data_IF_112690244207
#
_entry.id   IF_112690244207
#
_cell.length_a   1.000
_cell.length_b   1.000
_cell.length_c   1.000
_cell.angle_alpha   90.00
_cell.angle_beta   90.00
_cell.angle_gamma   90.00
#
_symmetry.space_group_name_H-M   'P 1'
#
loop_
_entity.id
_entity.type
_entity.pdbx_description
1 polymer ?
#
# COMPACT_ATOMS: atom_id res chain seq x y z
N UNK A 1 43.95 -12.67 36.80
CA UNK A 1 44.34 -13.90 35.74
C UNK A 1 44.92 -15.13 36.03
N UNK A 2 44.41 -16.85 35.53
CA UNK A 2 45.17 -17.50 36.05
C UNK A 2 45.45 -18.03 34.84
N UNK A 3 44.20 -18.25 33.92
CA UNK A 3 45.06 -18.66 32.26
C UNK A 3 43.68 -17.96 31.32
N UNK A 4 44.22 -18.37 30.35
CA UNK A 4 42.98 -17.93 29.04
C UNK A 4 43.31 -18.80 28.31
N UNK A 5 41.87 -19.61 27.53
CA UNK A 5 41.56 -20.48 26.56
C UNK A 5 41.13 -20.32 25.31
N UNK A 6 41.15 -21.16 24.77
CA UNK A 6 40.27 -20.73 23.07
C UNK A 6 39.89 -21.70 22.52
N UNK A 7 38.67 -21.89 22.70
CA UNK A 7 38.19 -23.32 21.89
C UNK A 7 38.42 -23.32 20.50
N UNK A 8 38.72 -24.54 20.00
CA UNK A 8 38.97 -25.00 18.72
C UNK A 8 37.71 -25.24 17.81
N UNK A 9 38.06 -25.95 16.81
CA UNK A 9 37.12 -25.82 15.46
C UNK A 9 36.03 -26.31 16.10
N UNK A 10 36.16 -27.24 17.42
CA UNK A 10 34.58 -28.14 17.39
C UNK A 10 33.65 -27.27 18.89
N UNK A 11 34.47 -25.97 19.09
CA UNK A 11 33.62 -25.36 20.28
C UNK A 11 34.42 -25.96 21.82
N UNK A 12 35.13 -26.93 21.82
CA UNK A 12 36.23 -27.40 22.63
C UNK A 12 37.26 -26.33 23.26
N UNK A 13 37.35 -25.74 24.33
CA UNK A 13 38.46 -25.77 25.26
C UNK A 13 38.78 -26.56 26.45
N UNK A 14 39.87 -26.58 27.13
CA UNK A 14 40.65 -27.32 28.05
C UNK A 14 41.50 -26.42 28.46
N UNK A 15 41.52 -26.18 29.98
CA UNK A 15 42.37 -25.46 30.72
C UNK A 15 43.90 -26.83 30.91
N UNK A 16 44.68 -26.35 31.28
CA UNK A 16 45.52 -27.11 32.01
C UNK A 16 45.57 -27.21 33.05
N UNK A 17 46.36 -28.35 34.12
CA UNK A 17 45.64 -28.35 35.68
C UNK A 17 45.87 -27.62 36.34
N UNK A 18 44.60 -27.46 37.13
CA UNK A 18 44.37 -26.01 38.19
C UNK A 18 44.47 -26.50 39.57
N UNK A 19 45.36 -25.82 40.72
CA UNK A 19 45.24 -26.22 42.28
C UNK A 19 43.91 -26.40 42.44
N UNK A 20 43.66 -27.08 43.11
CA UNK A 20 41.79 -26.92 44.15
C UNK A 20 41.37 -25.71 44.62
N UNK A 21 40.37 -25.01 44.27
CA UNK A 21 40.11 -23.82 44.63
C UNK A 21 38.85 -23.71 43.98
N UNK A 22 38.64 -22.08 44.09
CA UNK A 22 37.62 -21.32 43.60
C UNK A 22 38.22 -20.82 42.14
N UNK A 23 37.07 -20.22 41.51
CA UNK A 23 37.75 -20.25 40.18
C UNK A 23 36.42 -19.77 39.64
N UNK A 24 36.87 -18.37 39.18
CA UNK A 24 35.47 -17.36 37.78
C UNK A 24 36.18 -17.65 36.57
N UNK A 25 35.23 -18.31 35.55
CA UNK A 25 35.12 -18.80 34.39
C UNK A 25 34.68 -17.07 33.65
N UNK A 26 34.81 -16.32 32.98
CA UNK A 26 34.00 -14.98 31.77
C UNK A 26 34.26 -15.13 30.18
N UNK A 27 33.83 -15.15 29.13
CA UNK A 27 33.66 -15.10 28.22
C UNK A 27 34.78 -13.88 27.86
N UNK A 28 35.78 -13.75 27.11
CA UNK A 28 36.50 -12.57 26.96
C UNK A 28 36.19 -11.96 25.21
N UNK A 29 36.11 -12.79 24.70
CA UNK A 29 35.90 -12.51 23.59
C UNK A 29 34.95 -13.60 22.59
N UNK A 30 33.90 -13.39 21.73
CA UNK A 30 32.94 -14.48 21.06
C UNK A 30 33.91 -14.61 19.61
N UNK A 31 33.40 -15.87 18.88
CA UNK A 31 33.03 -15.60 17.21
C UNK A 31 32.69 -14.75 16.66
N UNK A 32 32.95 -13.73 15.29
CA UNK A 32 32.32 -13.09 14.65
C UNK A 32 30.90 -13.67 14.31
N UNK A 33 30.07 -12.60 14.20
CA UNK A 33 28.61 -13.02 14.29
C UNK A 33 27.72 -13.36 15.28
N UNK A 34 28.36 -13.91 16.25
CA UNK A 34 27.85 -13.78 17.89
C UNK A 34 27.60 -12.75 18.88
N UNK A 35 27.13 -12.40 20.00
CA UNK A 35 27.08 -11.56 21.03
C UNK A 35 27.73 -12.19 22.07
N UNK A 36 29.02 -11.22 22.76
CA UNK A 36 29.67 -11.51 23.77
C UNK A 36 28.63 -11.72 25.37
N UNK A 37 28.61 -13.20 26.02
CA UNK A 37 28.00 -13.70 27.36
C UNK A 37 29.19 -13.16 27.89
N UNK A 38 28.23 -11.82 28.97
CA UNK A 38 29.01 -11.33 29.70
C UNK A 38 29.04 -11.86 31.07
N UNK A 39 28.59 -13.15 31.26
CA UNK A 39 27.96 -14.10 32.49
C UNK A 39 29.46 -14.35 33.02
N UNK A 40 29.54 -14.49 34.28
CA UNK A 40 30.27 -14.96 34.91
C UNK A 40 30.17 -16.33 36.19
N UNK A 41 30.66 -17.16 35.72
CA UNK A 41 30.62 -18.52 36.30
C UNK A 41 31.52 -18.84 37.19
N UNK A 42 30.95 -19.62 38.55
CA UNK A 42 31.70 -19.89 39.57
C UNK A 42 32.27 -21.38 39.16
N UNK A 43 33.44 -22.04 39.05
CA UNK A 43 33.98 -23.06 39.48
C UNK A 43 34.44 -23.49 40.52
N UNK A 44 34.14 -24.63 41.43
CA UNK A 44 34.64 -24.78 42.65
C UNK A 44 35.12 -26.36 42.29
N UNK A 45 36.75 -26.54 42.22
CA UNK A 45 37.67 -27.61 42.52
C UNK A 45 37.65 -28.14 43.49
N UNK A 46 36.82 -28.84 44.31
CA UNK A 46 37.31 -29.36 45.70
C UNK A 46 37.81 -30.65 45.43
N UNK A 47 38.62 -31.33 46.83
CA UNK A 47 38.72 -32.31 46.64
C UNK A 47 37.83 -33.45 47.12
N UNK A 48 37.85 -34.50 46.63
CA UNK A 48 36.51 -35.46 46.60
C UNK A 48 37.13 -36.92 46.96
N UNK A 49 38.29 -37.53 47.20
CA UNK A 49 38.87 -38.53 47.35
C UNK A 49 39.59 -39.04 47.33
N UNK A 50 40.16 -39.66 47.61
CA UNK A 50 42.32 -40.83 47.53
C UNK A 50 42.04 -41.55 46.34
N UNK A 51 40.84 -41.95 45.44
CA UNK A 51 40.63 -42.74 44.43
C UNK A 51 40.08 -41.99 42.78
N UNK A 52 40.05 -40.48 43.38
CA UNK A 52 39.66 -39.46 42.36
C UNK A 52 41.27 -39.04 42.01
N UNK A 53 42.07 -38.92 41.54
CA UNK A 53 43.31 -38.16 41.47
C UNK A 53 43.07 -36.95 40.72
N UNK A 54 42.12 -36.86 39.37
CA UNK A 54 41.62 -35.36 38.82
C UNK A 54 40.17 -35.31 38.82
N UNK A 55 40.08 -33.83 38.91
CA UNK A 55 38.35 -33.84 38.77
C UNK A 55 38.37 -32.98 38.00
N UNK A 56 37.20 -33.64 37.08
CA UNK A 56 36.93 -32.53 36.23
C UNK A 56 35.49 -31.48 36.40
N UNK A 57 35.73 -30.23 36.00
CA UNK A 57 34.52 -29.75 36.21
C UNK A 57 33.92 -29.33 34.41
N UNK A 58 33.01 -29.24 33.83
CA UNK A 58 32.90 -29.21 32.33
C UNK A 58 31.67 -28.42 32.68
N UNK A 59 31.24 -27.54 31.42
CA UNK A 59 30.71 -26.46 31.16
C UNK A 59 30.53 -25.70 30.19
N UNK A 60 28.87 -25.91 29.59
CA UNK A 60 28.48 -25.90 28.33
C UNK A 60 27.91 -24.07 28.02
N UNK A 61 28.57 -23.54 27.15
CA UNK A 61 28.55 -22.33 27.31
C UNK A 61 27.77 -21.58 25.68
N UNK A 62 26.92 -20.82 25.42
CA UNK A 62 25.91 -20.67 24.57
C UNK A 62 26.22 -19.41 24.50
N UNK A 63 26.55 -18.57 22.89
CA UNK A 63 26.42 -17.43 22.27
C UNK A 63 24.76 -16.97 21.99
N UNK A 64 24.20 -16.16 21.81
CA UNK A 64 23.31 -15.66 21.06
C UNK A 64 24.17 -15.05 19.90
N UNK A 65 23.53 -15.48 18.50
CA UNK A 65 23.84 -14.89 17.15
C UNK A 65 23.11 -13.49 17.37
N UNK A 66 24.30 -12.25 16.83
CA UNK A 66 23.86 -11.12 16.09
C UNK A 66 22.49 -10.82 15.43
N UNK A 67 21.56 -10.23 15.38
CA UNK A 67 20.19 -10.53 14.97
C UNK A 67 20.14 -9.01 14.02
N UNK A 68 19.62 -8.81 12.98
CA UNK A 68 18.76 -8.06 12.47
C UNK A 68 17.39 -7.41 12.79
N UNK A 69 17.42 -6.35 12.65
CA UNK A 69 15.45 -6.38 13.21
C UNK A 69 15.58 -4.92 11.74
N UNK A 70 14.47 -4.87 10.93
CA UNK A 70 14.10 -4.52 9.86
C UNK A 70 12.53 -4.28 10.26
N UNK A 71 12.65 -3.05 10.32
CA UNK A 71 11.41 -1.85 10.16
C UNK A 71 10.95 -1.46 8.97
N UNK A 72 9.71 -2.06 8.34
CA UNK A 72 8.96 -0.81 7.36
C UNK A 72 7.74 -0.11 8.07
N UNK A 73 8.09 1.32 7.86
CA UNK A 73 6.96 2.81 8.23
C UNK A 73 6.35 2.82 6.52
N UNK A 74 4.95 2.67 6.70
CA UNK A 74 3.85 3.43 5.51
C UNK A 74 3.02 4.48 5.96
N UNK A 75 3.25 5.50 4.65
CA UNK A 75 2.66 6.73 5.01
C UNK A 75 2.05 6.96 3.79
N UNK A 76 1.30 7.44 4.15
CA UNK A 76 0.59 8.53 2.64
C UNK A 76 1.73 9.82 2.50
N UNK A 77 2.08 9.92 1.15
CA UNK A 77 2.94 11.03 0.86
C UNK A 77 2.83 12.29 0.85
N UNK A 78 3.60 12.92 1.08
CA UNK A 78 3.53 14.52 1.67
C UNK A 78 2.40 14.71 2.86
N UNK A 79 2.21 13.88 3.92
CA UNK A 79 1.31 13.81 4.86
C UNK A 79 1.98 12.74 6.41
N UNK A 80 1.82 13.38 7.08
CA UNK A 80 1.90 12.13 8.88
C UNK A 80 1.02 11.03 8.97
N UNK A 81 0.15 10.95 7.56
CA UNK A 81 -0.97 9.62 7.93
C UNK A 81 -0.21 8.10 7.54
N UNK A 82 -0.38 7.46 8.27
CA UNK A 82 0.26 5.97 8.12
C UNK A 82 -0.34 5.08 7.78
N UNK A 83 -0.27 4.23 6.55
CA UNK A 83 -1.20 3.50 6.04
C UNK A 83 -1.38 1.82 6.27
N UNK A 84 -2.42 1.76 6.67
CA UNK A 84 -2.61 0.15 7.54
C UNK A 84 -2.73 -0.20 6.16
N UNK A 85 -2.22 -2.47 6.33
CA UNK A 85 -2.87 -2.91 4.96
C UNK A 85 -1.69 -3.11 3.51
N UNK A 86 -0.90 -2.09 3.39
CA UNK A 86 0.17 -2.43 2.62
C UNK A 86 1.35 -3.43 2.84
N UNK A 87 1.44 -4.31 1.61
CA UNK A 87 1.99 -5.70 1.75
C UNK A 87 3.64 -5.37 1.53
N UNK A 88 4.59 -5.74 2.14
CA UNK A 88 5.83 -5.40 1.70
C UNK A 88 6.92 -6.96 2.19
N UNK A 89 7.56 -6.99 1.18
CA UNK A 89 8.22 -8.56 0.74
C UNK A 89 9.46 -8.11 1.18
N UNK A 90 10.62 -8.91 2.12
CA UNK A 90 11.61 -8.99 2.31
C UNK A 90 12.34 -10.03 1.80
N UNK A 91 13.96 -9.82 0.54
CA UNK A 91 14.40 -10.44 -0.48
C UNK A 91 15.96 -10.72 -0.10
N UNK A 92 16.54 -11.89 -0.36
CA UNK A 92 17.69 -11.72 -0.69
C UNK A 92 18.38 -10.85 -1.63
N UNK A 93 19.15 -9.96 -1.48
CA UNK A 93 19.75 -9.00 -3.18
C UNK A 93 20.91 -10.16 -3.28
N UNK A 94 21.83 -10.52 -2.74
CA UNK A 94 22.98 -11.85 -3.59
C UNK A 94 22.60 -13.08 -2.91
N UNK A 95 23.26 -13.86 -3.55
CA UNK A 95 23.67 -15.62 -3.19
C UNK A 95 23.93 -15.28 -1.76
N UNK A 96 23.32 -16.37 -0.59
CA UNK A 96 23.51 -16.39 0.43
C UNK A 96 24.78 -17.67 0.42
N UNK A 97 25.71 -17.28 0.97
CA UNK A 97 27.04 -19.02 0.86
C UNK A 97 27.27 -19.17 2.27
N UNK A 98 26.88 -20.43 2.66
CA UNK A 98 28.00 -21.17 3.91
C UNK A 98 29.32 -21.19 3.88
N UNK A 99 29.75 -21.45 5.10
CA UNK A 99 31.50 -21.70 5.61
C UNK A 99 32.03 -21.89 4.56
N UNK A 100 31.46 -23.17 3.66
CA UNK A 100 31.82 -24.21 2.87
C UNK A 100 31.64 -23.54 1.44
N UNK A 101 31.46 -22.26 1.37
CA UNK A 101 31.04 -21.59 -0.09
C UNK A 101 29.78 -22.23 -1.12
N UNK A 102 29.00 -22.80 -0.37
CA UNK A 102 27.67 -23.36 -0.99
C UNK A 102 26.53 -22.72 -0.75
N UNK A 103 25.71 -21.95 -1.57
CA UNK A 103 24.67 -22.02 -1.80
C UNK A 103 23.53 -21.89 -0.92
N UNK A 104 23.20 -21.09 -0.22
CA UNK A 104 22.13 -21.58 1.13
C UNK A 104 20.55 -20.65 0.71
N UNK A 105 20.81 -19.62 -0.53
CA UNK A 105 19.70 -18.73 -0.55
C UNK A 105 19.87 -18.19 -1.81
N UNK A 106 19.78 -18.55 -2.89
CA UNK A 106 19.61 -17.48 -3.82
C UNK A 106 19.48 -16.29 -3.85
N UNK A 107 20.18 -15.35 -4.76
CA UNK A 107 19.56 -14.02 -5.09
C UNK A 107 18.09 -13.84 -5.52
N UNK A 108 17.44 -12.80 -4.75
CA UNK A 108 16.23 -12.72 -5.49
C UNK A 108 15.27 -13.32 -4.53
N UNK A 109 15.46 -14.35 -3.71
CA UNK A 109 14.38 -15.33 -2.67
C UNK A 109 13.87 -14.65 -1.99
N UNK A 110 12.76 -14.62 -1.93
CA UNK A 110 11.53 -14.20 -0.78
C UNK A 110 11.82 -14.51 0.45
N UNK A 111 12.13 -14.13 1.40
CA UNK A 111 12.46 -15.01 3.19
C UNK A 111 11.27 -14.54 3.83
N UNK A 112 10.51 -13.45 3.63
CA UNK A 112 9.25 -13.01 4.78
C UNK A 112 8.51 -11.90 3.98
N UNK A 113 6.83 -12.44 4.28
CA UNK A 113 6.22 -10.92 3.60
C UNK A 113 4.82 -10.70 4.67
N UNK A 114 4.66 -9.28 5.18
CA UNK A 114 3.64 -9.17 5.95
C UNK A 114 2.98 -7.56 5.22
N UNK A 115 2.07 -7.38 6.06
CA UNK A 115 1.20 -6.04 5.97
C UNK A 115 1.46 -5.36 7.01
N UNK A 116 1.48 -3.97 6.60
CA UNK A 116 1.58 -2.80 7.69
C UNK A 116 0.08 -3.12 8.46
N UNK A 117 0.32 -2.76 9.55
CA UNK A 117 -0.66 -2.65 10.59
C UNK A 117 -1.27 -1.32 10.73
N UNK A 118 -2.21 -1.37 11.97
CA UNK A 118 -2.83 0.05 11.77
C UNK A 118 -1.63 1.20 12.15
N UNK A 119 -0.55 0.99 13.13
CA UNK A 119 0.14 2.55 13.01
C UNK A 119 1.10 2.69 11.86
N UNK A 120 1.07 1.91 10.65
CA UNK A 120 1.74 1.53 9.68
C UNK A 120 3.12 1.35 9.38
N UNK A 121 3.15 0.25 10.45
CA UNK A 121 4.13 -0.48 10.74
C UNK A 121 4.65 -2.01 10.10
N UNK A 122 5.67 -2.91 9.90
CA UNK A 122 6.04 -3.79 9.93
C UNK A 122 7.53 -4.17 10.37
N UNK A 123 7.17 -4.98 11.23
CA UNK A 123 8.73 -5.66 11.64
C UNK A 123 8.43 -7.16 11.65
N UNK A 124 9.73 -7.10 10.20
CA UNK A 124 9.96 -8.68 10.25
C UNK A 124 10.93 -9.02 11.07
N UNK A 125 10.61 -10.64 11.05
CA UNK A 125 11.23 -11.34 12.01
C UNK A 125 11.80 -12.60 11.65
N UNK A 126 12.13 -12.97 10.29
CA UNK A 126 13.10 -13.78 9.73
C UNK A 126 14.47 -13.42 10.35
N UNK A 127 14.88 -14.34 10.78
CA UNK A 127 16.38 -14.45 11.35
C UNK A 127 17.61 -14.48 10.29
N UNK A 128 17.81 -13.64 9.93
CA UNK A 128 19.03 -13.10 8.29
C UNK A 128 20.28 -12.99 9.37
N UNK A 129 20.70 -14.17 7.90
CA UNK A 129 22.48 -14.75 7.80
C UNK A 129 23.04 -13.67 7.75
N UNK A 130 24.07 -13.16 8.88
CA UNK A 130 25.01 -12.20 8.90
C UNK A 130 26.18 -12.11 7.12
N UNK A 131 26.38 -10.51 7.38
CA UNK A 131 27.53 -10.80 5.52
C UNK A 131 26.18 -11.13 4.97
N UNK A 132 24.86 -10.89 5.01
CA UNK A 132 24.14 -11.21 3.76
C UNK A 132 23.92 -9.40 3.51
N UNK A 133 23.31 -9.19 1.65
CA UNK A 133 23.16 -8.41 1.12
C UNK A 133 21.60 -8.81 1.14
N UNK A 134 20.55 -7.69 1.52
CA UNK A 134 18.81 -7.68 1.38
C UNK A 134 18.19 -6.64 0.97
N UNK A 135 16.86 -6.75 0.67
CA UNK A 135 16.24 -5.44 0.28
C UNK A 135 14.56 -5.73 0.55
N UNK A 136 13.58 -4.49 1.23
CA UNK A 136 12.77 -4.60 1.14
C UNK A 136 12.08 -3.75 -0.25
N UNK A 137 10.66 -4.44 -0.63
CA UNK A 137 9.81 -4.08 -1.57
C UNK A 137 8.19 -4.36 -1.02
N UNK A 138 7.38 -3.05 -1.81
CA UNK A 138 6.03 -3.36 -1.60
C UNK A 138 5.48 -4.26 -2.37
N UNK A 139 5.22 -5.07 -2.66
CA UNK A 139 4.42 -6.17 -3.09
C UNK A 139 3.16 -5.75 -3.54
N UNK A 140 2.15 -5.08 -2.68
CA UNK A 140 0.69 -4.53 -2.74
C UNK A 140 0.75 -2.95 -1.62
N UNK A 141 0.03 -2.11 -2.72
CA UNK A 141 -0.30 -0.56 -2.02
C UNK A 141 -1.44 -1.55 -1.03
N UNK A 142 -1.73 -0.25 -0.03
CA UNK A 142 -3.19 -0.07 1.00
C UNK A 142 -4.34 0.10 -0.26
N UNK A 143 -5.11 -0.21 0.21
CA UNK A 143 -6.76 0.13 -1.03
C UNK A 143 -6.28 1.40 -0.40
N UNK A 144 -6.91 1.80 -2.11
CA UNK A 144 -7.16 2.96 -2.37
C UNK A 144 -5.54 4.01 -2.67
N UNK A 145 -4.71 3.65 -2.42
CA UNK A 145 -3.37 4.00 -2.83
C UNK A 145 -2.82 2.93 -4.08
N UNK A 146 -1.63 4.11 -4.95
CA UNK A 146 -1.01 3.35 -5.83
C UNK A 146 0.65 2.70 -4.87
N UNK A 147 0.88 1.33 -5.59
CA UNK A 147 1.94 0.33 -5.43
C UNK A 147 3.27 1.23 -5.61
N UNK A 148 4.18 1.22 -5.20
CA UNK A 148 5.78 2.15 -5.25
C UNK A 148 6.16 0.95 -5.78
N UNK A 149 6.62 1.03 -7.31
CA UNK A 149 8.48 -0.04 -7.40
C UNK A 149 9.51 0.53 -6.90
N UNK A 150 9.34 1.22 -5.68
CA UNK A 150 10.68 1.46 -4.85
C UNK A 150 11.59 0.16 -3.70
N UNK A 151 12.57 0.06 -4.15
CA UNK A 151 13.36 -1.00 -3.61
C UNK A 151 14.20 -0.64 -2.34
N UNK A 152 14.51 -0.50 -1.39
CA UNK A 152 15.14 -0.39 0.33
C UNK A 152 16.47 -1.33 0.62
N UNK A 153 17.39 -1.25 -0.38
CA UNK A 153 18.66 -2.30 0.20
C UNK A 153 19.26 -1.81 1.48
N UNK A 154 19.68 -3.36 1.57
CA UNK A 154 20.51 -2.69 3.11
C UNK A 154 21.48 -4.24 3.17
N UNK A 155 22.59 -4.11 3.87
CA UNK A 155 23.88 -4.46 4.32
C UNK A 155 23.74 -5.17 5.55
N UNK A 156 23.35 -6.20 5.89
CA UNK A 156 23.66 -6.81 7.45
C UNK A 156 24.98 -7.51 7.70
N UNK A 157 25.54 -6.56 8.04
CA UNK A 157 27.34 -6.34 8.29
C UNK A 157 27.43 -7.31 10.18
N UNK A 158 28.04 -7.82 10.27
CA UNK A 158 28.53 -7.48 11.93
C UNK A 158 29.01 -6.56 12.47
N UNK A 159 27.98 -6.01 13.73
CA UNK A 159 28.31 -4.96 14.38
C UNK A 159 29.19 -4.67 15.40
N UNK A 160 29.61 -6.08 15.81
CA UNK A 160 30.76 -6.12 17.20
C UNK A 160 29.96 -6.94 17.91
N UNK A 161 30.62 -7.35 19.02
CA UNK A 161 30.45 -8.44 20.08
C UNK A 161 29.54 -8.06 21.39
N UNK A 162 29.49 -6.66 21.27
CA UNK A 162 28.20 -5.59 21.91
C UNK A 162 26.96 -5.51 22.04
N UNK A 163 26.72 -5.79 20.43
CA UNK A 163 25.15 -5.65 19.96
C UNK A 163 24.95 -6.73 19.58
N UNK A 164 23.43 -6.57 20.18
CA UNK A 164 22.76 -8.17 20.18
C UNK A 164 21.96 -7.26 18.60
N UNK A 165 21.69 -6.52 18.52
CA UNK A 165 20.43 -6.23 17.21
C UNK A 165 21.15 -4.94 16.23
N UNK A 166 20.87 -5.07 14.94
CA UNK A 166 21.11 -3.99 14.50
C UNK A 166 19.84 -3.33 13.38
N UNK A 167 19.69 -2.36 13.45
CA UNK A 167 18.50 -1.91 13.35
C UNK A 167 18.41 -0.93 12.18
N UNK A 168 17.13 -1.85 10.94
CA UNK A 168 17.30 -0.50 9.84
C UNK A 168 15.48 -0.76 10.21
N UNK A 169 15.48 0.56 9.67
CA UNK A 169 13.91 1.28 9.57
C UNK A 169 13.85 2.00 7.83
N UNK A 170 12.87 1.99 7.11
CA UNK A 170 12.50 2.25 5.94
C UNK A 170 11.14 2.83 5.82
N UNK A 171 11.77 3.73 5.24
CA UNK A 171 9.67 4.80 5.07
C UNK A 171 9.51 4.63 3.80
N UNK A 172 8.27 3.97 3.57
CA UNK A 172 7.65 4.06 1.70
C UNK A 172 6.36 4.83 1.66
N UNK A 173 6.15 5.57 1.07
CA UNK A 173 5.19 6.06 1.21
C UNK A 173 4.04 6.43 -0.99
N UNK A 174 3.15 6.33 -0.46
CA UNK A 174 1.91 6.00 -1.62
C UNK A 174 1.19 7.16 -1.60
N UNK A 175 1.38 8.20 -2.97
CA UNK A 175 0.16 8.58 -3.53
C UNK A 175 -1.32 7.65 -3.30
N UNK A 176 -2.45 8.48 -3.09
CA UNK A 176 -3.87 7.91 -3.40
C UNK A 176 -4.45 8.21 -4.68
N UNK A 177 -4.75 6.85 -5.11
CA UNK A 177 -5.60 7.23 -6.96
C UNK A 177 -6.15 8.29 -6.63
N UNK A 178 -6.85 8.87 -7.92
CA UNK A 178 -7.39 10.28 -8.08
C UNK A 178 -7.86 10.11 -9.00
N UNK A 179 -9.24 10.61 -9.01
CA UNK A 179 -10.33 10.86 -10.19
C UNK A 179 -10.66 12.12 -10.34
N UNK A 180 -10.91 12.77 -11.66
CA UNK A 180 -11.20 13.77 -12.16
C UNK A 180 -12.71 13.46 -13.02
N UNK A 181 -14.34 13.78 -12.00
CA UNK A 181 -15.34 13.47 -12.61
C UNK A 181 -15.64 14.75 -13.42
N UNK A 182 -16.04 14.95 -15.00
CA UNK A 182 -16.52 16.15 -15.45
C UNK A 182 -17.79 15.59 -15.88
N UNK A 183 -19.12 16.59 -15.40
CA UNK A 183 -20.29 16.62 -15.73
C UNK A 183 -20.21 17.83 -16.58
N UNK A 184 -20.51 17.63 -18.04
CA UNK A 184 -20.28 18.54 -19.00
C UNK A 184 -21.60 18.25 -20.16
N UNK A 185 -22.21 19.36 -20.83
CA UNK A 185 -23.13 19.54 -21.65
C UNK A 185 -22.36 19.40 -23.14
N UNK A 186 -22.95 18.45 -24.11
CA UNK A 186 -22.39 17.87 -25.07
C UNK A 186 -21.94 18.65 -26.26
N UNK A 187 -23.24 19.91 -26.09
CA UNK A 187 -23.21 20.82 -27.15
C UNK A 187 -21.65 21.63 -26.75
N UNK A 188 -21.79 22.66 -25.71
CA UNK A 188 -20.86 23.69 -25.20
C UNK A 188 -19.66 23.02 -24.90
N UNK A 189 -19.74 21.85 -24.39
CA UNK A 189 -18.48 21.15 -23.30
C UNK A 189 -18.30 21.65 -21.99
N UNK A 190 -19.43 22.91 -21.53
CA UNK A 190 -19.05 23.42 -20.62
C UNK A 190 -19.12 22.48 -19.36
N UNK A 191 -18.82 22.50 -17.76
CA UNK A 191 -19.13 21.97 -17.03
C UNK A 191 -21.21 22.16 -16.62
N UNK A 192 -21.67 21.45 -16.23
CA UNK A 192 -23.08 21.35 -16.13
C UNK A 192 -23.61 21.54 -14.87
N UNK A 193 -23.90 22.33 -13.99
CA UNK A 193 -24.34 22.33 -12.44
C UNK A 193 -25.96 21.84 -12.42
N UNK A 194 -26.03 21.15 -11.46
CA UNK A 194 -27.39 20.92 -11.32
C UNK A 194 -27.98 19.17 -11.31
N UNK A 195 -26.84 18.71 -11.93
CA UNK A 195 -27.34 17.04 -11.93
C UNK A 195 -27.00 16.35 -10.53
N UNK A 196 -27.35 15.15 -10.02
CA UNK A 196 -27.07 14.31 -8.56
C UNK A 196 -26.42 13.23 -9.26
N UNK A 197 -25.17 12.80 -8.88
CA UNK A 197 -24.44 11.84 -9.09
C UNK A 197 -24.15 10.91 -8.46
N UNK A 198 -23.89 9.91 -8.49
CA UNK A 198 -23.24 8.86 -7.69
C UNK A 198 -22.10 8.07 -8.37
N UNK A 199 -21.13 7.45 -7.54
CA UNK A 199 -20.37 6.28 -7.83
C UNK A 199 -20.70 5.08 -7.00
N UNK A 200 -20.88 4.12 -7.62
CA UNK A 200 -20.71 3.04 -6.51
C UNK A 200 -20.03 1.86 -7.16
N UNK A 201 -19.57 0.56 -6.25
CA UNK A 201 -19.10 0.14 -6.58
C UNK A 201 -19.45 -1.38 -7.17
N UNK A 202 -18.97 -2.70 -7.75
CA UNK A 202 -19.52 -3.58 -8.62
C UNK A 202 -20.47 -4.26 -7.75
N UNK A 203 -20.85 -4.26 -5.85
CA UNK A 203 -21.68 -5.25 -5.09
C UNK A 203 -23.02 -3.73 -5.48
N UNK A 204 -22.67 -2.36 -5.49
CA UNK A 204 -23.84 -1.90 -5.73
C UNK A 204 -23.58 -0.39 -4.30
N UNK A 205 -22.50 -0.62 -3.57
CA UNK A 205 -22.33 0.65 -2.79
C UNK A 205 -21.64 1.55 -3.08
N UNK A 206 -22.67 2.93 -2.53
CA UNK A 206 -22.31 4.00 -2.99
C UNK A 206 -21.22 4.39 -2.24
N UNK A 207 -20.24 4.57 -3.29
CA UNK A 207 -18.72 5.18 -2.43
C UNK A 207 -18.81 6.50 -2.67
N UNK A 208 -19.35 7.33 -3.42
CA UNK A 208 -19.87 8.91 -3.30
C UNK A 208 -20.72 9.04 -3.86
N UNK A 209 -21.24 10.62 -3.41
CA UNK A 209 -22.71 10.80 -4.08
C UNK A 209 -22.38 12.33 -3.89
N UNK A 210 -22.74 13.15 -4.81
CA UNK A 210 -22.65 14.77 -5.37
C UNK A 210 -23.85 15.11 -5.87
N UNK A 211 -23.85 16.63 -5.96
CA UNK A 211 -24.25 17.45 -7.22
C UNK A 211 -23.17 18.18 -7.79
N UNK A 212 -23.31 18.43 -8.71
CA UNK A 212 -22.57 18.53 -10.13
C UNK A 212 -22.67 20.20 -9.77
N UNK A 213 -21.28 20.97 -9.78
CA UNK A 213 -20.81 22.30 -9.84
C UNK A 213 -20.61 22.74 -11.43
N UNK A 214 -19.63 23.55 -11.12
CA UNK A 214 -19.00 24.87 -12.23
C UNK A 214 -18.10 24.17 -12.39
N UNK A 215 -17.12 23.24 -11.83
CA UNK A 215 -15.85 22.56 -11.88
C UNK A 215 -15.69 21.02 -11.60
N UNK A 216 -14.93 20.32 -12.06
CA UNK A 216 -15.15 18.77 -11.80
C UNK A 216 -15.04 18.25 -10.15
N UNK A 217 -15.87 17.46 -10.03
CA UNK A 217 -15.63 16.93 -8.69
C UNK A 217 -14.42 15.28 -8.90
N UNK A 218 -13.91 15.73 -7.64
CA UNK A 218 -12.81 14.75 -7.42
C UNK A 218 -12.97 13.76 -6.35
N UNK A 219 -12.45 12.57 -6.77
CA UNK A 219 -12.52 11.26 -5.87
C UNK A 219 -11.28 10.86 -5.66
N UNK A 220 -10.88 10.41 -4.75
CA UNK A 220 -9.64 9.86 -3.89
C UNK A 220 -9.44 8.53 -3.68
N UNK A 221 -8.78 7.71 -3.30
CA UNK A 221 -8.66 6.56 -2.51
C UNK A 221 -9.65 5.62 -3.06
N UNK A 222 -10.21 5.62 -4.43
CA UNK A 222 -10.86 4.09 -5.14
C UNK A 222 -9.74 3.00 -5.10
N UNK A 223 -9.72 2.06 -4.93
CA UNK A 223 -9.14 0.82 -4.78
C UNK A 223 -8.71 0.12 -6.94
N UNK A 224 -7.44 0.24 -6.52
CA UNK A 224 -6.64 0.11 -7.96
C UNK A 224 -6.94 -1.27 -8.08
N UNK A 225 -7.97 -1.87 -9.52
CA UNK A 225 -7.95 -2.70 -10.23
C UNK A 225 -9.72 -2.89 -9.88
N UNK A 226 -10.13 -2.61 -9.05
CA UNK A 226 -11.67 -2.66 -9.03
C UNK A 226 -12.27 -1.75 -9.93
N UNK A 227 -13.70 -2.10 -10.14
CA UNK A 227 -14.50 -1.53 -11.63
C UNK A 227 -15.89 -0.94 -10.25
N UNK A 228 -16.06 0.63 -10.97
CA UNK A 228 -16.96 1.28 -10.32
C UNK A 228 -17.76 2.15 -11.39
N UNK A 229 -19.21 2.46 -11.23
CA UNK A 229 -20.15 3.14 -11.95
C UNK A 229 -20.17 4.09 -11.57
N UNK A 230 -20.53 5.32 -12.71
CA UNK A 230 -20.49 6.51 -12.15
C UNK A 230 -22.35 6.20 -13.13
N UNK A 231 -23.46 6.87 -12.07
CA UNK A 231 -24.71 7.10 -12.03
C UNK A 231 -25.19 8.26 -12.26
N UNK A 232 -26.03 9.15 -13.08
CA UNK A 232 -26.68 10.09 -12.99
C UNK A 232 -28.27 9.61 -12.63
N UNK A 233 -28.34 10.03 -11.22
CA UNK A 233 -29.96 9.62 -10.54
C UNK A 233 -30.87 11.06 -10.89
N UNK A 234 -30.42 12.34 -10.89
CA UNK A 234 -31.36 13.18 -11.86
C UNK A 234 -30.39 13.88 -12.63
N UNK A 235 -30.96 14.20 -13.18
CA UNK A 235 -30.27 15.15 -14.94
C UNK A 235 -30.47 16.73 -13.76
N UNK A 236 -29.56 17.70 -14.71
CA UNK A 236 -29.51 18.68 -14.89
C UNK A 236 -30.92 19.40 -15.43
N UNK A 237 -31.43 20.75 -14.75
CA UNK A 237 -32.93 21.31 -15.28
C UNK A 237 -32.66 21.26 -16.96
N UNK A 238 -33.81 21.18 -17.84
CA UNK A 238 -33.85 20.99 -19.10
C UNK A 238 -32.54 20.43 -20.01
N UNK A 239 -31.78 19.16 -18.74
CA UNK A 239 -31.60 17.81 -19.69
C UNK A 239 -32.34 16.27 -19.56
N UNK A 240 -31.52 15.40 -20.78
CA UNK A 240 -31.95 14.10 -20.70
C UNK A 240 -30.74 13.42 -19.45
N UNK A 241 -31.14 12.38 -19.06
CA UNK A 241 -30.59 12.06 -17.78
C UNK A 241 -29.48 10.91 -19.12
N UNK A 242 -28.41 10.94 -18.96
CA UNK A 242 -27.48 9.96 -19.53
C UNK A 242 -27.22 8.35 -19.17
N UNK A 243 -26.55 7.69 -19.70
CA UNK A 243 -26.62 6.16 -19.70
C UNK A 243 -25.40 6.65 -18.77
N UNK A 244 -25.04 5.07 -17.54
CA UNK A 244 -24.35 5.10 -16.43
C UNK A 244 -23.11 4.77 -17.22
N UNK A 245 -21.88 4.86 -16.72
CA UNK A 245 -20.29 4.93 -17.14
C UNK A 245 -19.72 3.92 -16.12
N UNK A 246 -19.27 3.13 -16.80
CA UNK A 246 -18.42 1.81 -16.12
C UNK A 246 -16.87 2.16 -16.10
N UNK A 247 -15.80 2.05 -14.97
CA UNK A 247 -14.87 2.49 -15.34
C UNK A 247 -14.00 1.52 -14.22
N UNK A 248 -12.60 1.39 -14.64
CA UNK A 248 -11.39 0.53 -13.57
C UNK A 248 -10.35 1.57 -13.67
N UNK A 249 -10.28 1.44 -11.83
CA UNK A 249 -8.95 2.33 -11.55
C UNK A 249 -8.13 1.43 -12.05
N UNK A 250 -6.87 2.63 -12.58
CA UNK A 250 -5.68 2.23 -12.87
C UNK A 250 -4.58 2.36 -11.95
N UNK A 251 -3.49 1.47 -12.16
CA UNK A 251 -2.44 1.73 -10.76
C UNK A 251 -1.46 3.01 -11.51
N UNK A 252 -1.88 3.95 -10.91
CA UNK A 252 -1.28 5.50 -11.63
C UNK A 252 -1.61 6.43 -10.50
N UNK A 253 -0.32 7.45 -10.22
CA UNK A 253 -0.32 8.42 -9.60
C UNK A 253 -1.12 9.78 -10.20
N UNK A 254 -1.41 9.50 -11.78
CA UNK A 254 -1.91 10.38 -12.55
C UNK A 254 -3.14 10.52 -12.16
N UNK A 255 -4.04 11.71 -12.92
CA UNK A 255 -5.33 12.04 -12.60
C UNK A 255 -6.27 11.28 -13.35
N UNK A 256 -6.17 10.16 -12.86
CA UNK A 256 -7.37 9.30 -14.09
C UNK A 256 -8.78 10.54 -14.57
N UNK A 257 -9.59 10.28 -15.69
CA UNK A 257 -10.56 11.42 -15.46
C UNK A 257 -11.93 10.16 -16.51
N UNK A 258 -12.96 10.82 -16.00
CA UNK A 258 -14.17 9.88 -16.34
C UNK A 258 -15.25 11.57 -16.63
N UNK A 259 -15.99 11.76 -18.32
CA UNK A 259 -16.57 12.82 -18.35
C UNK A 259 -18.00 11.56 -18.67
N UNK A 260 -19.07 12.84 -18.06
CA UNK A 260 -20.15 12.31 -18.66
C UNK A 260 -21.19 13.98 -19.21
N UNK A 261 -21.85 13.21 -20.23
CA UNK A 261 -21.94 14.30 -21.11
C UNK A 261 -23.82 14.21 -21.05
N UNK A 262 -24.17 15.45 -21.33
CA UNK A 262 -26.22 15.42 -21.34
C UNK A 262 -25.88 16.23 -22.33
N UNK A 263 -27.01 16.10 -22.78
CA UNK A 263 -28.22 16.46 -23.98
C UNK A 263 -29.29 17.01 -23.73
N UNK A 264 -29.58 18.40 -24.15
CA UNK A 264 -30.85 19.02 -23.77
C UNK A 264 -31.73 18.46 -24.18
N UNK A 265 -33.08 18.61 -23.15
CA UNK A 265 -34.39 18.03 -23.96
C UNK A 265 -34.99 18.54 -25.36
N UNK A 266 -35.12 18.05 -26.28
CA UNK A 266 -35.72 18.21 -27.31
C UNK A 266 -37.16 18.07 -27.30
N UNK A 267 -38.05 19.03 -27.94
CA UNK A 267 -39.43 18.89 -28.02
C UNK A 267 -39.78 19.35 -29.75
N UNK A 268 -39.99 18.07 -30.05
CA UNK A 268 -40.66 18.67 -31.20
C UNK A 268 -42.21 18.63 -31.81
N UNK A 269 -42.69 20.32 -32.08
CA UNK A 269 -44.12 20.74 -32.29
C UNK A 269 -44.84 21.04 -33.44
N UNK A 270 -45.94 19.54 -34.44
CA UNK A 270 -45.70 20.35 -35.41
C UNK A 270 -47.31 20.78 -35.00
N UNK A 271 -47.30 21.63 -35.20
CA UNK A 271 -48.95 22.30 -36.24
C UNK A 271 -49.72 21.31 -37.25
N UNK A 272 -50.59 20.57 -37.30
CA UNK A 272 -51.10 19.92 -38.54
C UNK A 272 -52.54 20.14 -38.67
N UNK A 273 -52.86 19.63 -40.03
CA UNK A 273 -54.41 19.45 -40.48
C UNK A 273 -55.30 18.67 -39.64
N UNK A 274 -56.17 18.62 -39.23
CA UNK A 274 -56.74 17.75 -38.27
C UNK A 274 -57.81 16.80 -39.72
N UNK A 275 -57.56 17.49 -41.04
CA UNK A 275 -58.16 16.44 -42.10
C UNK A 275 -57.46 15.11 -42.42
N UNK A 276 -55.72 15.29 -43.10
CA UNK A 276 -55.01 14.98 -43.60
C UNK A 276 -53.62 14.19 -42.05
N UNK A 277 -53.98 15.18 -41.16
CA UNK A 277 -52.85 14.81 -40.20
C UNK A 277 -51.42 14.28 -40.31
N UNK A 278 -50.69 15.42 -41.39
CA UNK A 278 -49.81 15.00 -41.82
C UNK A 278 -49.24 16.82 -42.35
N UNK A 279 -49.91 17.31 -43.33
CA UNK A 279 -49.17 18.93 -43.39
C UNK A 279 -49.59 19.79 -42.55
N UNK A 280 -48.24 20.21 -42.18
CA UNK A 280 -48.25 22.15 -41.48
C UNK A 280 -49.01 22.83 -41.70
N UNK A 281 -49.32 23.04 -40.72
CA UNK A 281 -51.09 24.56 -40.89
C UNK A 281 -49.58 25.73 -40.57
N UNK A 282 -49.42 26.82 -41.92
CA UNK A 282 -49.02 27.74 -41.19
C UNK A 282 -49.59 29.24 -40.73
N UNK A 283 -49.18 30.22 -40.21
CA UNK A 283 -49.33 30.98 -39.96
C UNK A 283 -50.35 31.18 -38.21
N UNK A 284 -49.84 30.37 -37.76
CA UNK A 284 -50.85 29.89 -36.32
C UNK A 284 -49.71 30.69 -35.25
N UNK A 285 -50.22 31.57 -34.46
CA UNK A 285 -48.92 31.60 -33.54
C UNK A 285 -49.04 30.84 -32.32
N UNK A 286 -48.07 30.35 -31.75
CA UNK A 286 -47.98 29.11 -30.38
C UNK A 286 -47.36 30.00 -29.41
N UNK A 287 -47.29 29.09 -28.40
CA UNK A 287 -46.90 29.17 -27.14
C UNK A 287 -46.60 28.24 -25.90
N UNK A 288 -45.52 27.94 -25.66
CA UNK A 288 -44.75 27.46 -24.37
C UNK A 288 -45.02 28.06 -23.62
N UNK A 289 -45.77 27.41 -22.48
CA UNK A 289 -46.01 27.98 -21.30
C UNK A 289 -45.58 27.28 -19.81
N UNK A 290 -44.82 27.87 -18.92
CA UNK A 290 -44.74 27.12 -17.74
C UNK A 290 -46.23 26.70 -17.11
N UNK A 291 -45.75 26.11 -15.79
CA UNK A 291 -46.71 26.02 -14.71
C UNK A 291 -47.38 27.28 -14.36
N UNK A 292 -46.85 27.99 -14.20
CA UNK A 292 -47.30 30.36 -13.66
C UNK A 292 -48.10 30.50 -14.82
N UNK A 293 -48.25 29.64 -16.26
CA UNK A 293 -48.76 30.56 -17.61
C UNK A 293 -47.81 31.37 -17.83
N UNK A 294 -46.74 31.97 -17.39
CA UNK A 294 -45.76 32.38 -18.27
C UNK A 294 -45.18 31.98 -19.48
N UNK A 295 -45.23 32.93 -20.05
CA UNK A 295 -44.18 32.30 -21.98
C UNK A 295 -42.88 32.38 -21.93
N UNK A 296 -42.60 31.03 -22.38
CA UNK A 296 -41.37 30.88 -22.04
C UNK A 296 -40.45 31.09 -23.54
N UNK A 297 -41.58 30.36 -24.26
CA UNK A 297 -41.55 30.44 -26.20
C UNK A 297 -42.37 31.17 -26.51
N UNK A 298 -42.15 31.57 -27.63
CA UNK A 298 -43.07 31.40 -28.87
C UNK A 298 -43.13 31.75 -30.43
N UNK A 299 -43.47 31.41 -31.49
CA UNK A 299 -43.15 31.20 -32.70
C UNK A 299 -44.76 31.45 -33.24
N UNK A 300 -44.40 31.44 -34.85
CA UNK A 300 -45.29 31.40 -35.47
C UNK A 300 -45.22 29.65 -36.92
N UNK A 301 -46.29 29.37 -36.71
CA UNK A 301 -46.13 27.68 -37.26
C UNK A 301 -46.07 27.89 -38.96
N UNK A 302 -44.78 27.34 -39.71
CA UNK A 302 -44.10 27.43 -41.02
C UNK A 302 -44.84 26.36 -41.56
N UNK A 303 -43.68 25.37 -42.71
CA UNK A 303 -44.32 24.49 -43.16
C UNK A 303 -43.28 23.23 -42.59
N UNK A 304 -42.72 23.01 -41.35
CA UNK A 304 -41.78 22.56 -40.91
C UNK A 304 -42.36 22.51 -39.05
N UNK A 305 -41.77 21.17 -38.36
CA UNK A 305 -41.98 21.14 -37.06
C UNK A 305 -41.48 22.42 -36.57
N UNK A 306 -41.31 22.44 -35.04
CA UNK A 306 -40.60 23.33 -34.70
C UNK A 306 -40.14 22.79 -33.39
N UNK A 307 -38.70 22.99 -33.19
CA UNK A 307 -37.96 22.98 -32.31
C UNK A 307 -37.83 23.56 -30.89
N UNK A 308 -38.14 23.21 -29.72
CA UNK A 308 -38.17 23.63 -28.57
C UNK A 308 -36.57 23.02 -27.81
N UNK A 309 -35.75 23.89 -27.44
CA UNK A 309 -34.55 23.54 -25.78
C UNK A 309 -34.53 23.91 -25.40
#
# INVERSE_FOLDING_TARGET
LVATITTDALGYARSEDLPLGKYYVKEKETADGYVLDGEIREVDLTYRDQNTPVVTYDEDWQNNRQKAKVTVVKKEKNTDRVLEGGVFALYTKNDILNAEGEVILKADTMIEQKATDQDGRIVFTADLPINGNYYVKEVQAPAGFVTTEEIKEFDFAYAGEEVAEVSFEFTYEDEPTTFEITKSDITTGEELPGAKLKVSDSEGNVVDEWTSGSTPHIIKELEVGKKYTLTETIPADGYATAESITFVVENTADIQKVEMQDDTTKILISKVDMTDGSSEVKGAKLYILNENQEVMESWTSGDQPHYVE
#
